data_IF_261795362712
#
_entry.id   IF_261795362712
#
_cell.length_a   1.000
_cell.length_b   1.000
_cell.length_c   1.000
_cell.angle_alpha   90.00
_cell.angle_beta   90.00
_cell.angle_gamma   90.00
#
_symmetry.space_group_name_H-M   'P 1'
#
loop_
_entity.id
_entity.type
_entity.pdbx_description
1 polymer ?
#
# COMPACT_ATOMS: atom_id res chain seq x y z
N UNK A 1 -24.30 5.16 -14.39
CA UNK A 1 -22.93 6.24 -14.35
C UNK A 1 -22.79 7.16 -15.76
N UNK A 2 -22.18 8.41 -16.03
CA UNK A 2 -21.94 9.05 -16.75
C UNK A 2 -20.47 8.66 -17.38
N UNK A 3 -19.52 8.66 -18.49
CA UNK A 3 -18.60 8.14 -19.14
C UNK A 3 -17.58 9.18 -18.20
N UNK A 4 -17.52 10.30 -17.94
CA UNK A 4 -16.64 10.75 -17.48
C UNK A 4 -16.51 10.64 -16.24
N UNK A 5 -17.51 10.34 -15.35
CA UNK A 5 -17.31 10.05 -13.54
C UNK A 5 -17.00 8.72 -14.23
N UNK A 6 -17.27 7.43 -14.62
CA UNK A 6 -16.87 6.08 -14.73
C UNK A 6 -15.04 6.22 -15.39
N UNK A 7 -14.78 7.14 -15.88
CA UNK A 7 -13.30 7.38 -16.40
C UNK A 7 -12.58 8.00 -15.00
N UNK A 8 -13.20 9.08 -14.44
CA UNK A 8 -12.45 9.36 -13.53
C UNK A 8 -12.46 8.06 -11.95
N UNK A 9 -13.49 7.64 -11.90
CA UNK A 9 -13.17 6.22 -11.08
C UNK A 9 -12.68 5.34 -11.57
N UNK A 10 -12.78 4.90 -12.32
CA UNK A 10 -11.41 3.54 -13.22
C UNK A 10 -10.04 4.06 -13.18
N UNK A 11 -9.91 5.63 -13.09
CA UNK A 11 -8.03 5.86 -12.62
C UNK A 11 -8.10 6.00 -11.37
N UNK A 12 -8.78 6.01 -10.57
CA UNK A 12 -8.66 6.38 -9.14
C UNK A 12 -8.85 4.54 -8.53
N UNK A 13 -9.18 3.77 -9.11
CA UNK A 13 -9.50 1.80 -8.49
C UNK A 13 -8.23 1.50 -9.09
N UNK A 14 -7.74 1.72 -10.61
CA UNK A 14 -6.85 0.91 -11.24
C UNK A 14 -5.73 2.44 -11.52
N UNK A 15 -4.77 2.26 -11.10
CA UNK A 15 -3.86 2.73 -11.23
C UNK A 15 -2.79 2.96 -12.17
N UNK A 16 -3.12 1.40 -12.36
CA UNK A 16 -1.59 1.46 -13.31
C UNK A 16 -2.21 1.28 -15.08
N UNK A 17 -1.53 2.20 -15.47
CA UNK A 17 -1.61 2.56 -16.79
C UNK A 17 -1.73 1.39 -17.83
N UNK A 18 -0.89 0.27 -17.53
CA UNK A 18 -0.79 -0.71 -18.40
C UNK A 18 -1.78 -1.41 -18.20
N UNK A 19 -2.68 -1.83 -17.14
CA UNK A 19 -4.07 -2.02 -16.86
C UNK A 19 -5.30 -2.02 -17.46
N UNK A 20 -5.36 -0.75 -17.18
CA UNK A 20 -6.53 0.14 -17.93
C UNK A 20 -6.12 0.04 -19.64
N UNK A 21 -5.30 0.56 -19.92
CA UNK A 21 -5.54 0.32 -21.95
C UNK A 21 -5.30 -1.28 -22.11
N UNK A 22 -5.15 -2.33 -21.17
CA UNK A 22 -5.49 -3.56 -21.23
C UNK A 22 -7.28 -3.62 -21.60
N UNK A 23 -7.69 -3.40 -20.46
CA UNK A 23 -8.66 -3.38 -20.04
C UNK A 23 -9.70 -2.37 -21.21
N UNK A 24 -9.56 -1.76 -21.54
CA UNK A 24 -10.13 -0.48 -22.67
C UNK A 24 -10.05 -1.61 -24.16
N UNK A 25 -8.82 -1.67 -24.21
CA UNK A 25 -8.22 -3.05 -25.55
C UNK A 25 -9.12 -4.45 -25.65
N UNK A 26 -9.36 -5.01 -24.65
CA UNK A 26 -10.72 -6.27 -24.55
C UNK A 26 -12.35 -5.52 -24.49
N UNK A 27 -12.17 -4.30 -24.43
CA UNK A 27 -14.09 -3.74 -23.58
C UNK A 27 -14.60 -4.17 -22.50
N UNK A 28 -12.88 -4.22 -21.43
CA UNK A 28 -13.55 -4.51 -20.12
C UNK A 28 -14.09 -3.43 -19.30
N UNK A 29 -15.52 -3.34 -19.05
CA UNK A 29 -16.05 -2.09 -18.12
C UNK A 29 -16.46 -2.74 -16.67
N UNK A 30 -16.23 -2.02 -15.59
CA UNK A 30 -16.29 -2.80 -14.05
C UNK A 30 -17.42 -2.28 -14.00
N UNK A 31 -18.24 -3.10 -13.03
CA UNK A 31 -19.67 -2.67 -12.19
C UNK A 31 -19.37 -1.79 -11.07
N UNK A 32 -20.22 -0.74 -10.43
CA UNK A 32 -19.64 -0.26 -9.69
C UNK A 32 -19.04 -0.54 -8.23
N UNK A 33 -19.81 -2.02 -7.91
CA UNK A 33 -19.35 -2.48 -6.70
C UNK A 33 -17.71 -3.07 -6.95
N UNK A 34 -17.34 -3.34 -8.05
CA UNK A 34 -16.15 -4.09 -8.30
C UNK A 34 -15.20 -2.81 -8.52
N UNK A 35 -15.47 -1.63 -8.89
CA UNK A 35 -14.80 -0.29 -8.88
C UNK A 35 -14.28 0.08 -7.02
N UNK A 36 -15.74 0.04 -6.08
CA UNK A 36 -15.79 0.25 -5.15
C UNK A 36 -14.76 -0.99 -4.17
N UNK A 37 -14.85 -2.10 -4.97
CA UNK A 37 -13.89 -3.30 -4.33
C UNK A 37 -12.23 -2.70 -4.61
N UNK A 38 -12.06 -2.43 -6.06
CA UNK A 38 -11.03 -2.17 -6.26
C UNK A 38 -10.32 -0.79 -5.61
N UNK A 39 -11.54 0.72 -5.37
CA UNK A 39 -11.10 1.78 -4.47
C UNK A 39 -10.12 1.52 -2.79
N UNK A 40 -11.24 0.51 -2.35
CA UNK A 40 -10.93 -0.29 -1.20
C UNK A 40 -9.23 -0.79 -1.10
N UNK A 41 -9.06 -1.30 -1.77
CA UNK A 41 -8.09 -2.27 -2.17
C UNK A 41 -6.47 -1.23 -2.50
N UNK A 42 -7.14 0.34 -3.49
CA UNK A 42 -5.99 0.87 -3.82
C UNK A 42 -5.16 1.19 -2.44
N UNK A 43 -4.15 1.24 -2.12
CA UNK A 43 -2.67 1.57 -0.96
C UNK A 43 -2.48 2.88 -1.46
N UNK A 44 -2.72 3.19 -2.79
CA UNK A 44 -2.00 4.74 -3.38
C UNK A 44 -3.19 5.50 -2.64
N UNK A 45 -4.66 5.42 -2.20
CA UNK A 45 -5.06 6.31 -1.61
C UNK A 45 -5.29 6.74 -0.26
N UNK A 46 -5.38 7.67 0.29
CA UNK A 46 -5.95 8.10 1.47
C UNK A 46 -7.10 7.91 1.95
N UNK A 47 -7.46 7.54 3.29
CA UNK A 47 -8.93 7.37 3.82
C UNK A 47 -10.02 8.27 3.35
N UNK A 48 -9.66 9.26 3.39
CA UNK A 48 -10.33 10.70 2.93
C UNK A 48 -10.58 10.53 1.28
N UNK A 49 -10.17 10.27 0.92
CA UNK A 49 -10.44 9.76 -0.98
C UNK A 49 -10.97 8.72 -0.98
N UNK A 50 -10.54 8.10 -0.35
CA UNK A 50 -11.57 6.44 -0.67
C UNK A 50 -12.59 6.61 -0.31
N UNK A 51 -12.81 7.57 0.73
CA UNK A 51 -14.39 8.02 1.20
C UNK A 51 -15.15 8.66 0.14
N UNK A 52 -13.95 9.68 -0.37
CA UNK A 52 -15.48 10.76 -1.09
C UNK A 52 -15.36 9.68 -2.49
N UNK A 53 -14.34 8.94 -2.59
CA UNK A 53 -14.49 7.75 -4.12
C UNK A 53 -16.07 7.10 -4.42
N UNK A 54 -16.30 6.55 -2.52
CA UNK A 54 -17.00 5.19 -2.58
C UNK A 54 -17.99 6.13 -2.24
N UNK A 55 -18.36 7.36 -1.32
CA UNK A 55 -19.45 7.72 -1.80
C UNK A 55 -20.24 8.35 -2.88
N UNK A 56 -19.63 8.26 -4.07
CA UNK A 56 -20.16 8.86 -5.01
C UNK A 56 -20.49 7.19 -6.03
N UNK A 57 -19.99 6.11 -5.43
CA UNK A 57 -20.67 4.67 -6.08
C UNK A 57 -21.78 4.50 -5.48
N UNK A 58 -22.65 5.41 -3.99
CA UNK A 58 -23.62 4.69 -3.70
C UNK A 58 -24.70 5.00 -4.30
N UNK A 59 -25.14 5.74 -5.12
CA UNK A 59 -26.01 6.08 -5.77
C UNK A 59 -25.82 5.29 -7.14
N UNK A 60 -25.33 4.91 -7.76
CA UNK A 60 -24.89 4.10 -9.12
C UNK A 60 -25.33 2.61 -8.45
N UNK A 61 -24.54 2.03 -7.21
CA UNK A 61 -25.00 0.93 -6.64
C UNK A 61 -26.04 0.99 -6.50
N UNK A 62 -27.20 1.70 -5.90
CA UNK A 62 -28.51 1.37 -5.61
C UNK A 62 -29.16 1.71 -6.97
N UNK A 63 -28.73 2.38 -8.04
CA UNK A 63 -29.61 2.36 -9.35
C UNK A 63 -29.06 1.10 -10.01
N UNK A 64 -28.42 -0.31 -9.82
CA UNK A 64 -28.15 -1.28 -10.55
C UNK A 64 -28.94 -2.45 -9.97
N UNK A 65 -29.95 -3.20 -10.73
CA UNK A 65 -30.44 -4.06 -10.12
C UNK A 65 -29.34 -5.10 -9.28
N UNK A 66 -29.87 -5.76 -8.25
CA UNK A 66 -29.37 -6.98 -7.53
C UNK A 66 -28.45 -7.92 -8.14
N UNK A 67 -29.32 -8.06 -9.13
CA UNK A 67 -28.88 -9.57 -10.37
C UNK A 67 -27.56 -9.35 -10.49
N UNK A 68 -26.87 -8.26 -11.12
CA UNK A 68 -25.19 -8.33 -11.27
C UNK A 68 -24.34 -8.53 -10.11
N UNK A 69 -24.69 -8.56 -9.20
CA UNK A 69 -23.44 -8.44 -8.38
C UNK A 69 -22.85 -10.30 -7.83
N UNK A 70 -22.62 -10.78 -9.04
CA UNK A 70 -22.63 -12.65 -9.05
C UNK A 70 -21.32 -12.36 -8.28
N UNK A 71 -21.18 -13.25 -7.58
CA UNK A 71 -19.66 -13.91 -6.94
C UNK A 71 -19.81 -14.66 -7.93
N UNK A 72 -18.05 -14.71 -8.75
CA UNK A 72 -17.54 -15.35 -9.54
C UNK A 72 -17.04 -16.61 -9.05
N UNK A 73 -17.04 -16.95 -7.23
CA UNK A 73 -16.57 -18.46 -7.08
C UNK A 73 -17.72 -19.18 -6.92
N UNK A 74 -18.09 -20.37 -6.89
CA UNK A 74 -19.12 -21.18 -6.13
C UNK A 74 -18.55 -21.65 -4.47
N UNK A 75 -17.26 -21.18 -3.71
CA UNK A 75 -16.44 -21.46 -2.47
C UNK A 75 -17.07 -20.30 -1.29
N UNK A 76 -17.73 -19.70 -1.90
CA UNK A 76 -17.85 -18.22 -0.97
C UNK A 76 -19.07 -17.91 -0.86
N UNK A 77 -20.58 -18.59 -0.07
CA UNK A 77 -21.54 -18.25 0.07
C UNK A 77 -22.18 -16.71 0.00
N UNK A 78 -21.58 -15.96 0.76
CA UNK A 78 -22.27 -14.16 0.82
C UNK A 78 -22.18 -13.78 -0.22
N UNK A 79 -23.18 -13.47 -0.53
CA UNK A 79 -23.62 -12.90 -2.00
C UNK A 79 -24.26 -11.29 -1.36
N UNK A 80 -23.27 -10.25 -2.04
CA UNK A 80 -23.44 -9.38 -1.13
C UNK A 80 -24.58 -8.67 -2.36
N UNK A 81 -25.88 -8.33 -2.50
CA UNK A 81 -26.36 -7.18 -3.01
C UNK A 81 -25.58 -5.63 -3.41
N UNK A 82 -26.04 -5.52 -4.44
CA UNK A 82 -25.54 -3.97 -4.76
C UNK A 82 -26.13 -2.95 -3.45
N UNK A 83 -27.31 -2.72 -3.05
CA UNK A 83 -28.24 -2.31 -1.86
C UNK A 83 -27.02 -2.72 -1.30
N UNK A 84 -27.01 -3.95 -0.53
CA UNK A 84 -25.99 -4.20 0.86
C UNK A 84 -24.59 -3.31 1.12
N UNK A 85 -23.97 -3.84 -0.41
CA UNK A 85 -22.63 -2.79 -0.77
C UNK A 85 -22.83 -1.26 -0.35
N UNK A 86 -23.66 -0.80 -1.02
CA UNK A 86 -24.13 0.68 -0.47
C UNK A 86 -24.83 1.05 0.93
N UNK A 87 -25.03 0.37 1.62
CA UNK A 87 -25.17 -0.07 3.13
C UNK A 87 -24.07 0.42 3.73
N UNK A 88 -22.76 -0.88 3.44
CA UNK A 88 -21.94 -0.80 4.25
C UNK A 88 -21.07 0.17 3.93
N UNK A 89 -21.29 0.61 2.86
CA UNK A 89 -20.17 1.97 2.29
C UNK A 89 -20.21 3.68 2.70
N UNK A 90 -22.24 3.27 3.26
CA UNK A 90 -22.43 4.37 4.03
C UNK A 90 -22.42 4.38 5.46
N UNK A 91 -22.83 3.16 5.81
CA UNK A 91 -22.59 2.59 7.64
C UNK A 91 -20.86 3.00 7.74
N UNK A 92 -19.91 2.64 7.26
CA UNK A 92 -18.28 2.78 7.27
C UNK A 92 -18.26 4.90 7.74
N UNK A 93 -18.42 5.36 6.23
CA UNK A 93 -18.61 6.59 5.94
C UNK A 93 -18.91 7.48 7.50
N UNK A 94 -20.43 7.10 8.00
CA UNK A 94 -20.56 7.76 8.73
C UNK A 94 -19.93 7.44 10.15
N UNK A 95 -19.52 6.26 10.91
CA UNK A 95 -19.13 5.90 11.78
C UNK A 95 -17.32 6.36 11.79
N UNK A 96 -16.94 6.43 10.72
CA UNK A 96 -15.37 7.27 10.66
C UNK A 96 -15.76 8.84 10.41
N UNK A 97 -16.78 9.20 10.29
CA UNK A 97 -17.23 10.76 10.54
C UNK A 97 -17.18 11.11 12.02
N UNK A 98 -17.81 10.13 12.68
CA UNK A 98 -17.67 10.19 14.00
C UNK A 98 -16.65 10.05 15.17
N UNK A 99 -15.40 8.77 14.47
CA UNK A 99 -14.35 8.58 15.21
C UNK A 99 -13.71 10.11 14.68
N UNK A 100 -13.70 10.68 13.39
CA UNK A 100 -13.00 12.08 13.27
C UNK A 100 -13.67 13.16 14.10
N UNK A 101 -14.69 13.27 14.19
CA UNK A 101 -15.55 14.37 15.51
C UNK A 101 -15.16 14.08 16.84
N UNK A 102 -14.93 12.77 17.07
CA UNK A 102 -14.56 12.57 18.64
C UNK A 102 -12.83 12.91 18.62
N UNK A 103 -12.19 12.27 17.97
CA UNK A 103 -10.33 12.61 17.95
C UNK A 103 -10.65 14.20 18.02
N UNK A 104 -10.81 15.06 17.30
CA UNK A 104 -10.59 16.33 16.74
C UNK A 104 -11.04 17.12 17.34
N UNK A 105 -12.44 17.20 17.87
CA UNK A 105 -12.75 18.02 19.18
C UNK A 105 -13.09 17.89 20.28
N UNK A 106 -12.58 19.04 21.01
CA UNK A 106 -12.19 19.37 22.55
C UNK A 106 -13.59 18.70 23.08
N UNK A 107 -13.53 17.76 23.97
CA UNK A 107 -14.17 17.41 25.58
C UNK A 107 -13.72 17.78 26.34
N UNK A 108 -14.44 18.57 27.44
CA UNK A 108 -14.00 18.42 28.65
C UNK A 108 -13.65 16.90 29.61
N UNK A 109 -12.84 16.85 30.18
CA UNK A 109 -12.25 15.38 31.29
C UNK A 109 -11.36 14.89 29.77
N UNK A 110 -11.20 15.13 28.55
CA UNK A 110 -10.51 14.20 27.23
C UNK A 110 -8.92 14.87 27.60
N UNK A 111 -7.98 14.25 26.89
CA UNK A 111 -6.68 14.32 26.74
C UNK A 111 -6.50 13.67 25.21
N UNK A 112 -5.04 14.51 24.77
CA UNK A 112 -4.83 13.69 23.35
C UNK A 112 -3.33 13.04 23.85
N UNK A 113 -2.85 12.57 23.61
CA UNK A 113 -1.54 11.67 23.77
C UNK A 113 -0.53 11.93 22.23
N UNK A 114 0.15 12.83 21.90
CA UNK A 114 0.75 12.85 20.42
C UNK A 114 2.10 12.14 20.59
N UNK A 115 2.80 11.18 19.51
CA UNK A 115 3.95 10.47 19.55
C UNK A 115 3.87 10.17 17.86
N UNK A 116 5.49 10.36 17.41
CA UNK A 116 5.87 10.51 16.32
C UNK A 116 6.63 8.92 15.66
N UNK A 117 6.90 9.09 14.62
CA UNK A 117 7.98 8.20 14.38
C UNK A 117 8.76 8.42 13.40
N UNK A 118 10.19 8.43 13.33
CA UNK A 118 11.11 9.07 12.34
C UNK A 118 11.24 8.00 11.21
N UNK A 119 12.15 7.95 10.41
CA UNK A 119 12.53 7.81 9.14
C UNK A 119 14.18 6.87 9.62
N UNK A 120 13.93 5.25 9.73
CA UNK A 120 15.06 5.00 10.44
C UNK A 120 15.22 4.12 11.67
N UNK A 121 14.16 4.46 12.70
CA UNK A 121 13.93 3.68 13.34
C UNK A 121 13.06 2.69 13.83
N UNK A 122 13.63 1.75 13.95
CA UNK A 122 12.51 0.36 14.07
C UNK A 122 11.89 0.37 15.27
N UNK A 123 10.71 0.54 15.00
CA UNK A 123 9.72 1.05 16.38
C UNK A 123 9.85 1.32 17.65
N UNK A 124 10.35 2.95 17.45
CA UNK A 124 10.24 3.67 18.33
C UNK A 124 9.73 4.80 18.34
N UNK A 125 8.88 4.83 19.05
CA UNK A 125 7.98 6.23 19.03
C UNK A 125 8.64 7.13 19.91
N UNK A 126 8.90 8.08 19.83
CA UNK A 126 8.93 9.53 20.05
C UNK A 126 7.59 10.11 21.37
N UNK A 127 7.65 10.27 22.40
CA UNK A 127 6.27 10.95 22.89
C UNK A 127 6.40 12.14 22.66
N UNK A 128 5.70 12.82 22.12
CA UNK A 128 5.53 14.58 22.56
C UNK A 128 4.90 15.10 23.40
N UNK A 129 3.93 14.31 24.14
CA UNK A 129 3.38 15.05 25.33
C UNK A 129 1.59 14.50 25.28
N UNK A 130 1.40 14.92 26.92
CA UNK A 130 -0.11 14.71 26.70
C UNK A 130 -0.37 16.24 26.89
N UNK A 131 -2.35 16.30 25.59
CA UNK A 131 -2.46 18.09 25.56
C UNK A 131 -3.95 17.96 25.76
N UNK A 132 -4.06 19.15 26.24
CA UNK A 132 -5.92 19.11 27.19
C UNK A 132 -6.33 20.14 25.95
N UNK A 133 -6.08 19.75 24.66
CA UNK A 133 -6.27 20.73 23.14
C UNK A 133 -6.08 19.58 22.27
N UNK A 134 -6.77 20.17 20.95
CA UNK A 134 -6.59 19.21 19.65
C UNK A 134 -5.33 20.76 18.83
N UNK A 135 -6.11 22.12 19.05
CA UNK A 135 -5.10 23.20 19.10
C UNK A 135 -3.72 23.23 19.40
N UNK A 136 -3.02 22.57 20.73
CA UNK A 136 -2.04 21.96 21.37
C UNK A 136 -1.19 21.27 20.31
N UNK A 137 -2.04 20.21 20.30
CA UNK A 137 -1.40 19.07 19.26
C UNK A 137 -1.23 19.64 17.91
N UNK A 138 -1.75 20.68 17.05
CA UNK A 138 -1.02 21.01 15.72
C UNK A 138 -0.01 21.74 15.95
N UNK A 139 -0.07 22.68 17.17
CA UNK A 139 1.12 23.36 17.20
C UNK A 139 2.79 22.41 17.46
N UNK A 140 2.63 21.79 18.59
CA UNK A 140 3.10 20.43 18.73
C UNK A 140 3.90 19.82 17.32
N UNK A 141 2.91 19.30 16.61
CA UNK A 141 3.34 18.58 15.22
C UNK A 141 4.11 19.69 14.09
N UNK A 142 3.69 21.55 14.62
CA UNK A 142 4.38 21.69 13.57
C UNK A 142 5.44 22.32 13.84
N UNK A 143 5.57 22.32 15.19
CA UNK A 143 7.07 22.67 16.06
C UNK A 143 8.03 21.89 15.07
N UNK A 144 7.73 20.53 15.78
CA UNK A 144 8.30 18.80 15.68
C UNK A 144 8.73 19.01 14.04
N UNK A 145 8.00 19.20 13.02
CA UNK A 145 8.02 19.18 11.86
C UNK A 145 8.97 20.09 11.58
N UNK A 146 9.40 21.63 12.27
CA UNK A 146 10.32 21.96 11.88
C UNK A 146 11.49 21.65 12.55
N UNK A 147 11.97 21.31 13.47
CA UNK A 147 12.88 20.69 14.32
C UNK A 147 13.44 19.69 13.36
N UNK A 148 12.59 18.70 13.26
CA UNK A 148 13.41 17.63 12.01
C UNK A 148 13.81 17.93 11.24
N UNK A 149 12.70 19.06 10.00
CA UNK A 149 13.61 19.93 9.05
C UNK A 149 14.99 20.44 9.02
N UNK A 150 15.29 21.26 10.33
CA UNK A 150 16.74 21.45 10.78
C UNK A 150 18.07 20.71 10.68
N UNK A 151 17.08 19.67 10.90
CA UNK A 151 18.38 18.26 11.09
C UNK A 151 18.05 17.60 10.08
N UNK A 152 17.89 17.82 8.80
CA UNK A 152 17.70 17.10 7.80
C UNK A 152 17.01 15.53 8.01
N UNK A 153 16.25 15.40 9.02
CA UNK A 153 15.81 14.26 9.47
C UNK A 153 14.19 14.45 9.06
N UNK A 154 13.70 13.30 8.80
CA UNK A 154 11.92 13.30 8.16
C UNK A 154 11.05 12.24 8.99
N UNK A 155 10.06 12.88 9.66
CA UNK A 155 8.89 12.01 10.16
C UNK A 155 7.95 11.08 9.65
N UNK A 156 8.65 10.24 9.51
CA UNK A 156 7.17 8.59 9.20
C UNK A 156 5.73 9.25 9.08
N UNK A 157 5.47 9.18 10.26
CA UNK A 157 3.85 9.91 10.89
C UNK A 157 3.38 10.16 12.26
N UNK A 158 3.05 11.07 12.38
CA UNK A 158 2.27 11.20 14.20
C UNK A 158 1.24 10.63 14.26
N UNK A 159 1.32 9.61 15.15
CA UNK A 159 0.04 9.24 16.37
C UNK A 159 -0.54 10.07 17.02
N UNK A 160 -1.85 9.87 17.01
CA UNK A 160 -3.04 11.06 18.08
C UNK A 160 -3.70 9.87 18.56
N UNK A 161 -3.75 9.82 20.00
CA UNK A 161 -4.83 9.11 21.26
C UNK A 161 -5.73 9.99 21.66
N UNK A 162 -6.60 9.48 21.54
CA UNK A 162 -7.55 10.94 22.64
C UNK A 162 -8.48 9.88 23.58
N UNK A 163 -7.68 10.12 24.68
CA UNK A 163 -9.02 9.28 25.97
C UNK A 163 -9.11 10.31 27.09
N UNK A 164 -10.38 9.33 27.67
CA UNK A 164 -10.78 10.14 28.99
C UNK A 164 -9.72 10.27 30.05
N UNK A 165 -9.30 11.36 30.77
CA UNK A 165 -8.50 11.27 31.56
C UNK A 165 -7.85 10.24 32.62
N UNK A 166 -9.06 9.48 33.17
CA UNK A 166 -9.06 8.26 33.91
C UNK A 166 -9.80 7.37 33.33
N UNK A 167 -9.35 7.28 32.22
CA UNK A 167 -9.48 5.75 31.46
C UNK A 167 -8.89 5.63 29.97
N UNK A 168 -8.04 5.33 30.51
CA UNK A 168 -6.65 5.08 29.51
C UNK A 168 -7.15 4.12 28.24
N UNK A 169 -7.98 3.22 28.49
CA UNK A 169 -8.18 1.83 27.39
C UNK A 169 -9.15 2.23 26.57
N UNK A 170 -10.22 3.10 27.13
CA UNK A 170 -11.09 3.48 26.10
C UNK A 170 -10.75 4.67 25.15
N UNK A 171 -10.03 4.18 23.72
CA UNK A 171 -9.50 5.61 23.17
C UNK A 171 -9.85 5.34 21.86
N UNK A 172 -9.59 6.80 20.97
CA UNK A 172 -9.67 6.75 19.54
C UNK A 172 -8.56 6.89 19.21
N UNK A 173 -7.80 6.59 18.22
CA UNK A 173 -6.45 6.57 17.65
C UNK A 173 -6.74 6.69 16.14
N UNK A 174 -5.56 8.15 15.65
CA UNK A 174 -5.25 8.67 14.55
C UNK A 174 -4.16 8.76 14.10
N UNK A 175 -3.71 8.57 12.73
CA UNK A 175 -2.70 8.33 12.34
C UNK A 175 -2.49 9.32 11.29
N UNK A 176 -1.35 9.95 11.48
CA UNK A 176 -1.40 11.45 10.40
C UNK A 176 0.01 10.96 9.93
N UNK A 177 -0.35 11.07 7.85
CA UNK A 177 0.93 11.21 7.35
C UNK A 177 1.02 12.12 6.71
N UNK A 178 2.60 12.28 6.36
CA UNK A 178 2.76 13.57 5.50
C UNK A 178 2.28 13.36 4.08
N UNK A 179 1.37 14.80 3.68
CA UNK A 179 0.88 14.43 2.15
C UNK A 179 1.63 14.57 1.33
N UNK A 180 1.85 13.58 0.40
CA UNK A 180 2.46 13.55 -1.18
C UNK A 180 3.06 14.31 -1.49
N UNK A 181 1.96 15.50 -1.89
CA UNK A 181 2.35 16.64 -2.60
C UNK A 181 2.84 17.66 -1.92
N UNK A 182 2.85 17.53 -0.66
CA UNK A 182 3.24 18.64 0.13
C UNK A 182 3.96 18.03 1.79
N UNK A 183 5.10 17.46 1.72
CA UNK A 183 5.33 16.50 2.76
C UNK A 183 5.61 17.92 3.89
N UNK A 184 4.97 18.52 4.46
CA UNK A 184 5.27 19.54 5.42
C UNK A 184 3.71 19.81 5.91
N UNK A 185 2.73 19.34 5.09
CA UNK A 185 1.11 18.98 5.84
C UNK A 185 1.19 17.36 5.56
N UNK A 186 1.03 17.29 6.83
CA UNK A 186 0.28 15.54 7.68
C UNK A 186 -1.12 16.15 7.23
N UNK A 187 -1.69 14.89 7.03
CA UNK A 187 -3.49 14.18 7.25
C UNK A 187 -3.75 13.31 7.70
N UNK A 188 -4.98 12.99 8.11
CA UNK A 188 -5.36 11.96 8.64
C UNK A 188 -5.64 11.31 7.80
N UNK A 189 -5.14 9.70 8.15
CA UNK A 189 -4.43 8.75 6.95
C UNK A 189 -5.32 7.32 7.56
N UNK A 190 -5.71 6.97 9.27
CA UNK A 190 -6.18 6.17 9.64
C UNK A 190 -7.18 6.16 10.94
N UNK A 191 -8.35 5.81 11.40
CA UNK A 191 -8.52 5.73 12.18
C UNK A 191 -8.97 4.35 12.84
N UNK A 192 -8.85 4.27 14.21
CA UNK A 192 -9.47 3.09 15.44
C UNK A 192 -9.61 3.59 16.52
N UNK A 193 -10.55 2.33 17.22
CA UNK A 193 -10.96 3.06 18.56
C UNK A 193 -11.19 1.12 19.28
N UNK A 194 -10.80 1.76 20.55
CA UNK A 194 -11.00 0.44 21.46
C UNK A 194 -12.53 0.08 21.98
N UNK A 195 -13.49 1.34 21.27
CA UNK A 195 -14.56 1.14 22.08
C UNK A 195 -15.63 1.30 21.02
N UNK A 196 -15.59 1.78 20.24
CA UNK A 196 -16.42 1.61 18.30
C UNK A 196 -16.56 0.69 17.78
N UNK A 197 -15.81 -0.18 18.03
CA UNK A 197 -15.81 -1.91 17.59
C UNK A 197 -15.16 -1.94 16.14
N UNK A 198 -14.20 -3.00 15.92
CA UNK A 198 -13.67 -3.01 15.07
C UNK A 198 -14.62 -3.76 13.63
N UNK A 199 -15.77 -4.55 13.87
CA UNK A 199 -16.52 -4.66 12.83
C UNK A 199 -17.08 -3.64 11.73
N UNK A 200 -16.27 -2.27 12.13
CA UNK A 200 -16.94 -1.25 11.15
C UNK A 200 -15.51 -0.94 10.50
N UNK A 201 -14.33 -1.49 10.65
CA UNK A 201 -13.24 -0.68 10.26
C UNK A 201 -13.12 -1.67 8.81
N UNK A 202 -13.20 -0.37 7.70
CA UNK A 202 -12.79 -1.00 6.35
C UNK A 202 -11.40 -1.59 6.06
N UNK A 203 -11.00 -1.85 6.84
CA UNK A 203 -9.58 -2.65 7.55
C UNK A 203 -9.88 -3.88 7.90
N UNK A 204 -11.34 -4.09 8.47
CA UNK A 204 -11.77 -5.59 8.31
C UNK A 204 -12.52 -5.48 7.48
N UNK A 205 -12.23 -6.22 6.44
CA UNK A 205 -12.15 -6.70 5.03
C UNK A 205 -12.99 -7.44 4.97
N UNK A 206 -13.97 -8.33 5.90
CA UNK A 206 -14.64 -9.17 5.83
C UNK A 206 -15.86 -8.69 4.92
N UNK A 207 -16.58 -7.81 4.76
CA UNK A 207 -17.51 -7.36 4.14
C UNK A 207 -16.69 -7.79 2.09
N UNK A 208 -16.01 -6.93 2.00
CA UNK A 208 -15.31 -6.84 1.01
C UNK A 208 -14.62 -7.52 0.02
N UNK A 209 -13.67 -8.81 0.59
CA UNK A 209 -12.87 -9.82 0.73
C UNK A 209 -13.34 -10.81 0.33
N UNK A 210 -14.51 -10.46 0.30
CA UNK A 210 -15.70 -11.85 -0.15
C UNK A 210 -15.68 -11.33 -1.56
N UNK A 211 -15.33 -10.19 -2.26
CA UNK A 211 -15.95 -9.73 -3.65
C UNK A 211 -14.93 -9.79 -4.22
N UNK A 212 -14.57 -11.18 -5.19
CA UNK A 212 -13.78 -11.47 -6.85
C UNK A 212 -14.16 -10.36 -7.40
N UNK A 213 -12.95 -9.58 -8.00
CA UNK A 213 -12.99 -8.69 -9.01
C UNK A 213 -11.67 -9.32 -9.75
N UNK A 214 -12.01 -9.88 -10.97
CA UNK A 214 -11.92 -10.30 -11.68
C UNK A 214 -10.85 -8.87 -12.60
N UNK A 215 -9.57 -9.15 -12.51
CA UNK A 215 -9.00 -8.19 -12.90
C UNK A 215 -7.71 -7.95 -14.38
N UNK A 216 -8.05 -8.21 -15.36
CA UNK A 216 -7.53 -8.24 -16.91
C UNK A 216 -6.22 -7.77 -17.01
N UNK A 217 -5.10 -8.33 -17.06
CA UNK A 217 -4.05 -7.50 -17.17
C UNK A 217 -3.11 -8.21 -18.23
N UNK A 218 -1.73 -7.55 -18.80
CA UNK A 218 -1.32 -7.51 -19.66
C UNK A 218 0.02 -8.07 -19.41
N UNK A 219 0.70 -8.58 -18.03
CA UNK A 219 1.49 -9.12 -17.46
C UNK A 219 1.62 -10.50 -18.01
N UNK A 220 2.93 -11.00 -18.48
CA UNK A 220 3.11 -12.49 -18.10
C UNK A 220 4.43 -12.99 -17.20
N UNK A 221 4.71 -14.01 -17.32
CA UNK A 221 6.20 -14.77 -17.22
C UNK A 221 7.17 -14.25 -18.15
N UNK A 222 7.79 -13.57 -16.79
CA UNK A 222 9.15 -13.07 -17.29
C UNK A 222 8.95 -11.48 -17.45
N UNK A 223 7.49 -10.85 -17.34
CA UNK A 223 7.60 -9.36 -17.67
C UNK A 223 8.57 -8.68 -16.08
N UNK A 224 9.07 -7.65 -16.50
CA UNK A 224 9.71 -6.70 -15.71
C UNK A 224 8.99 -6.36 -15.15
N UNK A 225 8.22 -6.08 -13.73
CA UNK A 225 7.39 -5.17 -13.64
C UNK A 225 7.77 -4.16 -12.11
N UNK A 226 7.52 -3.00 -11.99
CA UNK A 226 7.43 -1.80 -10.67
C UNK A 226 6.22 -2.02 -10.12
N UNK A 227 5.98 -1.75 -8.52
CA UNK A 227 5.04 -1.90 -7.90
C UNK A 227 5.29 -0.13 -7.78
N UNK A 228 3.73 0.68 -8.11
CA UNK A 228 3.73 1.87 -7.99
C UNK A 228 3.45 2.51 -6.67
N UNK A 229 3.14 1.95 -5.58
CA UNK A 229 3.07 2.73 -4.21
C UNK A 229 4.54 3.20 -4.02
N UNK A 230 5.34 1.66 -3.80
CA UNK A 230 6.79 1.89 -3.39
C UNK A 230 8.15 1.45 -4.05
N UNK A 231 7.64 1.81 -5.78
CA UNK A 231 8.52 0.95 -6.72
C UNK A 231 9.41 -0.40 -6.75
N UNK A 232 9.34 -0.89 -5.87
CA UNK A 232 9.43 -2.53 -5.84
C UNK A 232 9.83 -2.96 -7.23
N UNK A 233 10.42 -3.40 -7.85
CA UNK A 233 10.93 -3.77 -9.09
C UNK A 233 10.98 -5.46 -8.51
N UNK A 234 10.33 -6.39 -9.69
CA UNK A 234 10.44 -7.73 -9.35
C UNK A 234 10.27 -8.15 -11.01
N UNK A 235 10.51 -9.70 -11.28
CA UNK A 235 10.82 -10.27 -12.46
C UNK A 235 8.93 -10.85 -11.80
N UNK A 236 8.10 -11.25 -13.12
CA UNK A 236 6.90 -12.13 -13.18
C UNK A 236 6.96 -13.19 -12.92
N UNK A 237 6.93 -14.31 -12.14
CA UNK A 237 7.26 -15.90 -11.72
C UNK A 237 5.92 -16.28 -12.63
N UNK A 238 4.93 -16.04 -11.99
CA UNK A 238 3.58 -16.88 -11.95
C UNK A 238 2.64 -15.51 -11.77
N UNK A 239 1.45 -16.23 -12.36
CA UNK A 239 0.13 -15.40 -12.91
C UNK A 239 -0.70 -15.98 -12.36
N UNK A 240 -1.65 -16.27 -11.08
CA UNK A 240 -2.74 -16.96 -10.35
C UNK A 240 -3.58 -16.24 -10.47
N UNK A 241 -4.96 -16.29 -11.15
CA UNK A 241 -6.05 -15.69 -11.09
C UNK A 241 -5.53 -14.00 -11.20
N UNK A 242 -6.10 -12.81 -10.76
CA UNK A 242 -5.74 -11.44 -10.76
C UNK A 242 -4.50 -11.29 -9.79
N UNK A 243 -3.95 -11.63 -9.22
CA UNK A 243 -2.65 -11.41 -9.05
C UNK A 243 -1.29 -11.87 -9.35
N UNK A 244 -0.73 -10.85 -9.29
CA UNK A 244 0.58 -11.10 -9.37
C UNK A 244 1.98 -11.76 -8.97
N UNK A 245 2.96 -12.76 -9.16
CA UNK A 245 3.58 -13.11 -8.40
C UNK A 245 4.95 -12.44 -8.80
N UNK A 246 5.62 -11.86 -7.67
CA UNK A 246 7.10 -11.62 -8.90
C UNK A 246 8.47 -11.66 -7.46
N UNK A 247 8.84 -11.91 -7.92
CA UNK A 247 10.64 -12.20 -6.48
C UNK A 247 11.07 -10.95 -6.63
N UNK A 248 11.52 -10.18 -5.43
CA UNK A 248 11.79 -8.92 -4.72
C UNK A 248 13.63 -9.04 -5.14
N UNK A 249 14.27 -8.37 -5.26
CA UNK A 249 15.81 -8.38 -4.76
C UNK A 249 16.15 -7.42 -3.67
N UNK A 250 16.16 -8.58 -2.32
CA UNK A 250 16.71 -7.86 -1.30
C UNK A 250 17.98 -8.49 -0.49
N UNK A 251 18.68 -7.58 -0.02
CA UNK A 251 19.84 -8.17 0.57
C UNK A 251 19.85 -8.08 2.11
N UNK A 252 19.77 -8.93 3.17
CA UNK A 252 19.89 -8.92 4.72
C UNK A 252 21.75 -8.93 5.26
N UNK A 253 21.99 -7.85 5.67
CA UNK A 253 22.76 -7.63 6.84
C UNK A 253 22.24 -9.12 8.06
N UNK A 254 23.27 -10.04 8.08
CA UNK A 254 23.50 -10.98 9.73
C UNK A 254 23.42 -10.13 10.45
N UNK A 255 23.78 -9.13 11.07
CA UNK A 255 23.72 -8.37 11.77
C UNK A 255 22.71 -7.42 12.27
N UNK A 256 21.78 -7.38 11.78
CA UNK A 256 20.23 -7.21 12.62
C UNK A 256 19.13 -6.31 11.75
N UNK A 257 19.25 -7.08 10.81
CA UNK A 257 17.79 -6.83 10.12
C UNK A 257 17.49 -5.92 8.76
N UNK A 258 18.51 -4.77 8.31
CA UNK A 258 18.38 -3.73 7.54
C UNK A 258 18.16 -4.55 6.22
N UNK A 259 17.25 -3.89 5.39
CA UNK A 259 17.40 -4.49 4.14
C UNK A 259 18.29 -3.70 3.53
N UNK A 260 19.24 -4.06 2.22
CA UNK A 260 19.76 -3.19 2.15
C UNK A 260 20.13 -3.17 0.56
N UNK A 261 20.24 -2.16 -0.32
CA UNK A 261 19.90 -2.85 -2.00
C UNK A 261 21.63 -3.48 -2.31
N UNK A 262 21.10 -4.29 -3.17
CA UNK A 262 22.13 -5.06 -3.84
C UNK A 262 23.63 -4.23 -4.40
N UNK A 263 23.53 -2.98 -4.04
CA UNK A 263 25.06 -2.07 -3.84
C UNK A 263 25.78 -1.83 -2.70
N UNK A 264 25.77 -2.51 -1.92
CA UNK A 264 26.24 -2.47 -0.46
C UNK A 264 27.67 -2.14 -0.45
N UNK A 265 28.10 -1.31 0.47
CA UNK A 265 29.51 -1.62 0.58
C UNK A 265 30.43 -2.28 0.20
N UNK A 266 31.47 -2.83 0.22
CA UNK A 266 32.19 -3.83 -0.12
C UNK A 266 32.73 -4.53 1.22
N UNK A 267 32.39 -3.98 2.47
CA UNK A 267 33.07 -4.07 3.82
C UNK A 267 31.59 -4.96 4.32
N UNK A 268 31.00 -5.07 3.76
CA UNK A 268 29.52 -6.19 4.25
C UNK A 268 29.39 -7.34 3.46
N UNK A 269 29.97 -7.49 1.93
CA UNK A 269 29.82 -8.51 1.31
C UNK A 269 29.95 -9.86 1.78
N UNK A 270 30.78 -10.04 2.67
CA UNK A 270 30.94 -11.18 3.48
C UNK A 270 30.01 -11.67 4.16
N UNK A 271 29.67 -10.57 4.83
CA UNK A 271 28.71 -11.16 6.05
C UNK A 271 27.01 -11.06 5.76
N UNK A 272 26.39 -10.64 3.96
CA UNK A 272 25.51 -10.39 3.85
C UNK A 272 25.04 -12.61 3.17
N UNK A 273 23.46 -12.05 3.90
CA UNK A 273 22.54 -13.31 3.53
C UNK A 273 21.58 -12.09 2.35
N UNK A 274 21.21 -13.09 1.11
CA UNK A 274 20.53 -12.85 0.17
C UNK A 274 19.15 -13.58 0.66
N UNK A 275 18.22 -12.72 0.80
CA UNK A 275 16.85 -12.89 1.05
C UNK A 275 15.98 -12.97 -0.04
N UNK A 276 15.14 -13.52 -0.71
CA UNK A 276 14.60 -14.07 -1.73
C UNK A 276 13.27 -14.05 -1.02
N UNK A 277 12.10 -13.10 -1.65
CA UNK A 277 10.52 -13.01 -0.90
C UNK A 277 9.76 -13.19 -2.07
N UNK A 278 8.80 -14.02 -2.20
CA UNK A 278 8.08 -14.38 -2.72
C UNK A 278 6.57 -13.90 -2.38
N UNK A 279 6.26 -12.57 -3.40
CA UNK A 279 4.99 -11.05 -3.18
C UNK A 279 4.36 -11.58 -4.16
N UNK A 280 3.06 -11.44 -3.65
CA UNK A 280 1.67 -11.66 -4.13
C UNK A 280 1.10 -9.82 -4.52
N UNK A 281 1.21 -9.58 -5.84
CA UNK A 281 0.26 -7.72 -6.18
C UNK A 281 -0.47 -8.32 -6.45
N UNK A 282 -1.53 -6.83 -6.16
CA UNK A 282 -2.88 -6.69 -7.39
C UNK A 282 -2.16 -5.87 -8.28
N UNK A 283 -2.57 -7.04 -9.83
CA UNK A 283 -2.35 -6.26 -11.32
C UNK A 283 -2.41 -4.53 -11.45
N UNK A 284 -3.47 -3.85 -10.47
CA UNK A 284 -3.89 -2.48 -11.09
C UNK A 284 -3.18 -1.81 -9.55
N UNK A 285 -1.47 -2.31 -9.51
CA UNK A 285 -0.61 -1.41 -8.55
C UNK A 285 0.49 -1.58 -9.54
N UNK A 286 0.71 -2.41 -10.33
CA UNK A 286 1.76 -2.81 -11.19
C UNK A 286 2.20 -2.25 -12.39
N UNK A 287 3.24 -1.46 -12.87
CA UNK A 287 3.26 -1.03 -14.36
C UNK A 287 4.45 -1.93 -14.65
N UNK A 288 4.42 -2.61 -16.28
CA UNK A 288 5.97 -3.30 -16.81
C UNK A 288 6.82 -1.98 -16.96
N UNK A 289 8.08 -2.66 -16.79
CA UNK A 289 9.12 -2.00 -16.69
C UNK A 289 10.09 -1.72 -17.95
N UNK A 290 10.51 -0.49 -18.76
CA UNK A 290 11.45 -0.65 -20.32
C UNK A 290 12.54 -0.56 -19.48
N UNK A 291 13.15 -1.92 -19.56
CA UNK A 291 14.57 -1.97 -19.30
C UNK A 291 15.73 -0.68 -20.01
N UNK A 292 15.33 -0.40 -20.79
CA UNK A 292 16.24 0.47 -21.97
C UNK A 292 15.79 1.82 -20.97
N UNK A 293 14.93 2.09 -20.60
CA UNK A 293 14.67 3.35 -20.08
C UNK A 293 15.78 3.27 -18.52
N UNK A 294 15.52 2.10 -18.34
CA UNK A 294 16.76 2.64 -17.05
C UNK A 294 17.83 3.12 -17.02
N UNK A 295 18.63 3.87 -15.94
CA UNK A 295 19.91 4.54 -16.01
C UNK A 295 20.27 2.96 -16.11
N UNK A 296 21.53 3.08 -16.93
CA UNK A 296 22.62 1.90 -16.65
C UNK A 296 23.35 2.05 -15.12
N UNK A 297 23.02 3.01 -14.16
CA UNK A 297 23.85 2.63 -12.86
C UNK A 297 22.95 1.94 -11.79
N UNK A 298 22.03 1.45 -11.88
CA UNK A 298 21.05 0.65 -11.16
C UNK A 298 21.57 -0.85 -11.02
N UNK A 299 22.45 -1.01 -10.15
CA UNK A 299 22.59 -2.86 -10.24
C UNK A 299 22.08 -4.05 -9.93
N UNK A 300 20.58 -3.57 -9.84
CA UNK A 300 19.83 -4.92 -9.86
C UNK A 300 19.41 -4.84 -11.61
N UNK A 301 19.14 -3.91 -12.31
CA UNK A 301 18.70 -4.25 -13.46
C UNK A 301 19.42 -5.18 -14.55
N UNK A 302 20.78 -5.78 -14.50
CA UNK A 302 21.44 -7.09 -14.93
C UNK A 302 20.86 -8.58 -15.12
N UNK A 303 20.53 -8.51 -12.91
CA UNK A 303 19.74 -9.43 -12.29
C UNK A 303 18.55 -9.24 -12.70
N UNK A 304 17.96 -8.45 -12.35
CA UNK A 304 16.33 -8.50 -13.29
C UNK A 304 16.35 -9.01 -15.22
N UNK A 305 17.26 -8.47 -15.79
CA UNK A 305 17.09 -8.93 -17.16
C UNK A 305 17.43 -10.74 -17.06
N UNK A 306 18.15 -10.88 -16.25
CA UNK A 306 18.88 -12.71 -16.13
C UNK A 306 17.89 -13.47 -15.96
N UNK A 307 16.78 -12.76 -15.01
CA UNK A 307 15.76 -13.66 -14.39
C UNK A 307 14.43 -13.63 -15.25
N UNK A 308 14.20 -12.40 -15.61
CA UNK A 308 13.48 -12.59 -16.76
C UNK A 308 13.49 -13.04 -17.81
N UNK A 309 14.62 -13.77 -18.41
CA UNK A 309 15.31 -14.35 -19.52
C UNK A 309 14.79 -15.95 -19.10
N UNK A 310 15.24 -16.13 -17.80
CA UNK A 310 14.93 -17.66 -17.34
C UNK A 310 13.46 -17.96 -17.24
N UNK A 311 12.82 -17.05 -16.98
CA UNK A 311 11.44 -16.81 -16.99
C UNK A 311 10.50 -16.65 -17.82
N UNK A 312 10.60 -16.53 -19.39
CA UNK A 312 10.13 -16.43 -20.27
C UNK A 312 10.46 -17.92 -21.12
N UNK A 313 11.77 -18.44 -20.44
CA UNK A 313 12.03 -19.66 -21.17
C UNK A 313 11.49 -20.92 -20.38
N UNK A 314 10.16 -20.68 -19.84
CA UNK A 314 9.66 -21.65 -18.93
C UNK A 314 10.07 -22.07 -17.93
N UNK A 315 11.34 -21.24 -17.39
CA UNK A 315 11.86 -21.50 -16.00
C UNK A 315 11.12 -21.77 -15.01
N UNK A 316 11.95 -22.19 -13.96
CA UNK A 316 11.41 -22.32 -12.57
C UNK A 316 12.11 -21.51 -11.60
N UNK A 317 11.11 -21.57 -10.53
CA UNK A 317 11.77 -20.14 -9.29
C UNK A 317 13.50 -20.68 -8.82
N UNK A 318 13.36 -22.57 -8.93
CA UNK A 318 15.00 -22.94 -8.55
C UNK A 318 15.91 -22.27 -9.78
N UNK A 319 15.97 -22.15 -10.94
CA UNK A 319 16.60 -21.67 -11.75
C UNK A 319 16.79 -19.98 -11.99
N UNK A 320 15.71 -19.20 -11.49
CA UNK A 320 15.39 -18.00 -10.87
C UNK A 320 17.07 -17.94 -9.37
N UNK A 321 16.74 -18.80 -8.60
CA UNK A 321 17.42 -18.65 -7.59
C UNK A 321 18.74 -18.75 -7.87
N UNK A 322 18.98 -19.82 -9.19
CA UNK A 322 20.50 -19.99 -9.50
C UNK A 322 20.76 -19.01 -9.72
N UNK A 323 20.35 -17.97 -11.43
CA UNK A 323 20.56 -16.91 -11.42
C UNK A 323 20.96 -15.87 -10.80
N UNK A 324 20.32 -15.78 -9.58
CA UNK A 324 20.47 -14.70 -8.56
C UNK A 324 21.75 -15.06 -7.41
N UNK A 325 22.07 -16.10 -6.99
CA UNK A 325 23.34 -16.41 -6.49
C UNK A 325 24.42 -16.60 -7.63
N UNK A 326 24.45 -16.49 -8.42
CA UNK A 326 25.59 -16.45 -9.58
C UNK A 326 25.91 -15.08 -9.97
N UNK A 327 24.88 -14.40 -9.75
CA UNK A 327 25.17 -12.80 -9.93
C UNK A 327 25.88 -12.63 -8.88
N UNK A 328 25.60 -12.66 -7.58
CA UNK A 328 26.06 -12.20 -6.31
C UNK A 328 27.98 -13.10 -6.33
N UNK A 329 27.97 -14.28 -6.61
CA UNK A 329 29.18 -14.71 -6.77
C UNK A 329 30.26 -14.19 -7.79
N UNK A 330 29.78 -14.06 -8.67
CA UNK A 330 30.22 -12.82 -10.00
C UNK A 330 30.82 -11.35 -9.49
N UNK A 331 29.83 -10.83 -8.31
CA UNK A 331 29.84 -9.68 -8.30
C UNK A 331 31.15 -9.80 -6.63
N UNK A 332 30.81 -10.34 -6.01
CA UNK A 332 31.63 -11.02 -4.74
C UNK A 332 33.42 -10.80 -5.69
N UNK A 333 33.71 -11.70 -6.39
CA UNK A 333 34.56 -12.12 -6.95
C UNK A 333 35.51 -10.98 -7.66
N UNK A 334 34.53 -10.03 -8.47
CA UNK A 334 34.83 -8.77 -8.69
C UNK A 334 35.72 -7.87 -7.65
N UNK A 335 34.69 -7.70 -6.73
CA UNK A 335 35.21 -6.81 -5.86
C UNK A 335 36.46 -7.50 -4.82
N UNK A 336 36.70 -8.73 -4.66
CA UNK A 336 38.19 -9.56 -4.23
C UNK A 336 39.47 -8.95 -5.07
N UNK A 337 39.04 -9.44 -6.23
CA UNK A 337 40.08 -8.89 -7.36
C UNK A 337 40.28 -7.48 -7.29
N UNK A 338 39.33 -6.66 -6.94
CA UNK A 338 39.95 -4.89 -6.95
C UNK A 338 40.37 -4.51 -5.44
N UNK A 339 40.51 -4.92 -4.94
CA UNK A 339 40.75 -4.94 -3.07
C UNK A 339 41.36 -5.79 -2.40
N UNK A 340 42.12 -7.08 -2.80
CA UNK A 340 42.87 -7.67 -2.71
C UNK A 340 44.18 -8.08 -3.85
#
# INVERSE_FOLDING_TARGET
MTDEKYNRLIQAAVPSKDVREYCEKISRTFAPYELATLICQNTLLGYSQKDALLAELVPELRAEPDSKAKTISGVYKNHYSNSEVADEIEAYIDMENKMKDYLLNDFPGYVYELEYEETGSYRDFYNCGVFSSINKVYETMEKEIQDFKELNAEILFFRLRKYKLDDRENYVYGKFVPWKENPDKFELNYLDSSFMGHEYCFNHRDGFDNLLVLIPHPFRNGDIIRRIDDGLMGVVCNIQNDEVFFESLQVREKRGGDITDVGIPADYLEDETFTYEHLAFFPTLCEKVDIASCKDSDPKIPLLEACATVMKGNGSFEYLFHEWNKYIDERRMEYHKHHY
#
